data_IF_257601580345
#
_entry.id   IF_257601580345
#
_cell.length_a   1.000
_cell.length_b   1.000
_cell.length_c   1.000
_cell.angle_alpha   90.00
_cell.angle_beta   90.00
_cell.angle_gamma   90.00
#
_symmetry.space_group_name_H-M   'P 1'
#
loop_
_entity.id
_entity.type
_entity.pdbx_description
1 polymer ?
#
# COMPACT_ATOMS: atom_id res chain seq x y z
N UNK A 1 -19.40 14.83 -32.09
CA UNK A 1 -18.99 13.13 -31.71
C UNK A 1 -20.31 12.13 -31.97
N UNK A 2 -19.84 11.18 -32.80
CA UNK A 2 -20.82 10.74 -32.85
C UNK A 2 -21.90 9.48 -31.42
N UNK A 3 -22.59 9.16 -31.51
CA UNK A 3 -23.50 8.58 -30.28
C UNK A 3 -24.33 7.36 -30.51
N UNK A 4 -23.93 6.35 -29.66
CA UNK A 4 -24.62 5.14 -30.13
C UNK A 4 -25.94 4.91 -30.65
N UNK A 5 -26.93 6.35 -30.65
CA UNK A 5 -27.90 6.23 -31.59
C UNK A 5 -27.69 6.66 -33.10
N UNK A 6 -26.90 7.42 -33.61
CA UNK A 6 -25.86 7.69 -34.61
C UNK A 6 -25.47 5.92 -35.63
N UNK A 7 -24.56 5.08 -34.37
CA UNK A 7 -24.37 4.18 -34.86
C UNK A 7 -25.56 2.63 -35.00
N UNK A 8 -26.94 2.80 -34.30
CA UNK A 8 -28.06 2.39 -34.69
C UNK A 8 -28.45 2.48 -35.57
N UNK A 9 -28.77 3.84 -35.80
CA UNK A 9 -29.52 4.42 -37.46
C UNK A 9 -28.65 3.85 -38.48
N UNK A 10 -27.91 3.70 -38.36
CA UNK A 10 -26.40 3.49 -39.89
C UNK A 10 -26.55 2.12 -39.57
N UNK A 11 -26.56 1.18 -38.74
CA UNK A 11 -26.46 0.09 -38.43
C UNK A 11 -28.22 -0.93 -39.44
N UNK A 12 -28.76 -0.11 -38.92
CA UNK A 12 -30.41 -0.42 -39.40
C UNK A 12 -30.72 -1.39 -38.11
N UNK A 13 -30.27 -1.01 -36.87
CA UNK A 13 -30.79 -2.01 -35.80
C UNK A 13 -31.26 -0.97 -34.23
N UNK A 14 -31.66 -1.62 -33.24
CA UNK A 14 -31.93 -0.79 -32.34
C UNK A 14 -30.82 -0.57 -31.44
N UNK A 15 -31.22 0.72 -30.89
CA UNK A 15 -29.74 0.87 -29.71
C UNK A 15 -29.84 -0.15 -28.20
N UNK A 16 -30.59 -0.87 -27.87
CA UNK A 16 -30.36 -2.27 -27.41
C UNK A 16 -29.53 -3.31 -28.00
N UNK A 17 -30.04 -3.39 -29.34
CA UNK A 17 -29.34 -3.98 -30.27
C UNK A 17 -27.53 -4.09 -29.99
N UNK A 18 -27.34 -2.72 -30.34
CA UNK A 18 -25.90 -1.87 -30.63
C UNK A 18 -24.94 -1.97 -29.26
N UNK A 19 -25.84 -1.90 -27.99
CA UNK A 19 -25.72 -1.81 -26.17
C UNK A 19 -24.91 -3.46 -26.29
N UNK A 20 -25.90 -4.45 -27.02
CA UNK A 20 -26.05 -5.72 -26.44
C UNK A 20 -24.33 -6.22 -27.39
N UNK A 21 -24.06 -5.85 -28.50
CA UNK A 21 -23.02 -6.27 -29.20
C UNK A 21 -21.53 -5.82 -28.99
N UNK A 22 -21.84 -4.50 -27.97
CA UNK A 22 -20.45 -3.60 -28.02
C UNK A 22 -19.95 -4.33 -26.65
N UNK A 23 -21.11 -5.08 -26.08
CA UNK A 23 -21.06 -5.31 -24.60
C UNK A 23 -20.88 -6.84 -24.57
N UNK A 24 -20.71 -7.42 -25.54
CA UNK A 24 -21.08 -8.94 -25.55
C UNK A 24 -22.11 -9.28 -24.90
N UNK A 25 -23.11 -8.85 -24.50
CA UNK A 25 -24.07 -9.38 -23.87
C UNK A 25 -25.41 -9.69 -24.65
N UNK A 26 -26.18 -11.29 -24.13
CA UNK A 26 -27.12 -12.02 -25.15
C UNK A 26 -26.91 -12.04 -27.06
N UNK A 27 -27.22 -13.16 -27.59
CA UNK A 27 -27.07 -13.31 -28.47
C UNK A 27 -27.60 -12.49 -29.52
N UNK A 28 -26.10 -12.26 -30.63
CA UNK A 28 -26.58 -11.79 -31.38
C UNK A 28 -25.87 -12.32 -32.92
N UNK A 29 -26.52 -12.38 -33.99
CA UNK A 29 -26.24 -13.13 -34.99
C UNK A 29 -24.81 -12.20 -35.71
N UNK A 30 -24.52 -13.18 -36.41
CA UNK A 30 -22.95 -12.87 -36.87
C UNK A 30 -22.89 -11.54 -38.06
N UNK A 31 -23.72 -11.60 -38.48
CA UNK A 31 -24.31 -10.61 -39.43
C UNK A 31 -24.51 -8.99 -39.04
N UNK A 32 -25.65 -9.04 -38.31
CA UNK A 32 -25.58 -8.35 -37.69
C UNK A 32 -24.42 -7.58 -36.76
N UNK A 33 -24.27 -8.24 -36.01
CA UNK A 33 -22.76 -8.17 -35.29
C UNK A 33 -21.50 -7.14 -36.22
N UNK A 34 -21.38 -7.88 -37.87
CA UNK A 34 -20.52 -7.03 -38.39
C UNK A 34 -21.32 -5.63 -38.93
N UNK A 35 -22.43 -5.44 -39.23
CA UNK A 35 -23.14 -4.18 -39.67
C UNK A 35 -23.07 -3.42 -38.29
N UNK A 36 -23.02 -3.64 -37.40
CA UNK A 36 -22.30 -2.87 -36.13
C UNK A 36 -21.14 -2.60 -35.85
N UNK A 37 -20.53 -3.37 -36.45
CA UNK A 37 -18.62 -2.74 -36.08
C UNK A 37 -18.57 -2.20 -37.11
N UNK A 38 -18.99 -2.74 -38.79
CA UNK A 38 -18.57 -1.31 -39.46
C UNK A 38 -19.25 -0.25 -39.20
N UNK A 39 -20.63 0.06 -38.55
CA UNK A 39 -20.90 1.65 -38.52
C UNK A 39 -19.74 1.71 -37.33
N UNK A 40 -19.49 1.52 -36.60
CA UNK A 40 -18.95 1.82 -35.27
C UNK A 40 -17.64 2.42 -36.01
N UNK A 41 -16.88 1.54 -37.05
CA UNK A 41 -15.54 2.22 -37.26
C UNK A 41 -15.49 3.35 -38.42
N UNK A 42 -16.71 3.13 -39.23
CA UNK A 42 -17.50 4.49 -40.55
C UNK A 42 -17.48 6.01 -39.59
N UNK A 43 -18.16 6.11 -38.52
CA UNK A 43 -18.37 7.21 -37.54
C UNK A 43 -17.33 6.96 -36.55
N UNK A 44 -16.29 6.56 -36.41
CA UNK A 44 -15.47 6.48 -35.62
C UNK A 44 -15.96 6.83 -33.63
N UNK A 45 -17.10 5.48 -33.37
CA UNK A 45 -17.68 6.02 -32.74
C UNK A 45 -16.93 5.40 -31.83
N UNK A 46 -16.62 5.67 -30.24
CA UNK A 46 -15.56 5.51 -28.90
C UNK A 46 -17.17 4.96 -27.76
N UNK A 47 -17.30 3.70 -27.54
CA UNK A 47 -18.42 3.55 -26.72
C UNK A 47 -17.72 4.55 -25.27
N UNK A 48 -19.16 5.29 -24.83
CA UNK A 48 -18.68 5.78 -23.19
C UNK A 48 -18.66 4.61 -22.26
N UNK A 49 -17.12 4.66 -21.41
CA UNK A 49 -16.89 3.80 -20.65
C UNK A 49 -17.98 4.25 -19.56
N UNK A 50 -18.34 5.13 -18.66
CA UNK A 50 -19.29 5.92 -17.97
C UNK A 50 -20.27 4.99 -18.05
N UNK A 51 -20.90 4.93 -19.03
CA UNK A 51 -22.53 4.16 -19.73
C UNK A 51 -22.57 3.21 -19.59
N UNK A 52 -21.45 2.17 -19.67
CA UNK A 52 -21.21 1.02 -20.06
C UNK A 52 -21.06 0.46 -18.59
N UNK A 53 -20.43 1.55 -18.05
CA UNK A 53 -20.21 0.95 -16.29
C UNK A 53 -21.36 1.46 -15.77
N UNK A 54 -22.51 1.85 -15.71
CA UNK A 54 -23.44 2.73 -15.23
C UNK A 54 -24.16 1.21 -15.62
N UNK A 55 -24.63 0.74 -16.56
CA UNK A 55 -25.19 -0.57 -17.37
C UNK A 55 -24.82 -1.97 -16.23
N UNK A 56 -23.62 -1.86 -16.25
CA UNK A 56 -22.50 -2.92 -15.51
C UNK A 56 -23.42 -2.76 -13.83
N UNK A 57 -23.81 -1.43 -13.28
CA UNK A 57 -23.47 -1.35 -11.79
C UNK A 57 -22.19 -1.09 -11.83
N UNK A 58 -21.18 -1.01 -11.87
CA UNK A 58 -19.57 -0.93 -11.43
C UNK A 58 -18.90 0.10 -12.18
N UNK A 59 -18.41 1.02 -11.52
CA UNK A 59 -17.73 2.11 -11.56
C UNK A 59 -16.26 1.71 -12.51
N UNK A 60 -15.46 0.55 -12.47
CA UNK A 60 -13.98 0.43 -12.90
C UNK A 60 -13.20 0.74 -12.13
N UNK A 61 -13.17 1.54 -11.12
CA UNK A 61 -12.46 2.02 -10.49
C UNK A 61 -11.85 1.06 -9.07
N UNK A 62 -10.91 0.91 -8.62
CA UNK A 62 -10.65 0.52 -7.02
C UNK A 62 -9.76 1.55 -6.73
N UNK A 63 -10.10 2.78 -5.32
CA UNK A 63 -9.32 3.05 -4.29
C UNK A 63 -7.75 2.59 -3.80
N UNK A 64 -6.93 2.99 -4.15
CA UNK A 64 -6.09 2.68 -3.44
C UNK A 64 -5.65 3.75 -2.23
N UNK A 65 -6.10 4.06 -0.82
CA UNK A 65 -5.72 4.65 0.18
C UNK A 65 -4.29 4.31 1.05
N UNK A 66 -3.65 5.78 0.78
CA UNK A 66 -2.37 5.79 1.73
C UNK A 66 -2.40 7.05 2.33
N UNK A 67 -1.51 6.68 3.23
CA UNK A 67 -1.04 7.87 4.33
C UNK A 67 -0.07 9.02 3.71
N UNK A 68 0.73 8.69 3.30
CA UNK A 68 1.93 9.67 2.19
C UNK A 68 2.82 9.39 1.00
N UNK A 69 2.14 9.17 -0.25
CA UNK A 69 2.75 8.92 -1.22
C UNK A 69 4.46 9.19 -1.87
N UNK A 70 4.45 10.37 -0.62
CA UNK A 70 6.51 10.28 -0.85
C UNK A 70 7.29 9.52 0.12
N UNK A 71 6.57 8.39 0.55
CA UNK A 71 6.71 7.33 1.88
C UNK A 71 7.28 6.36 0.29
N UNK A 72 8.65 5.89 -0.10
CA UNK A 72 9.11 5.27 -1.00
C UNK A 72 8.32 3.86 -1.26
N UNK A 73 8.02 2.72 0.16
CA UNK A 73 7.34 2.02 0.52
C UNK A 73 5.68 2.04 -0.17
N UNK A 74 5.08 3.24 0.31
CA UNK A 74 3.39 3.68 -0.53
C UNK A 74 4.11 3.73 -1.51
N UNK A 75 4.88 4.52 -2.06
CA UNK A 75 4.83 4.68 -3.82
C UNK A 75 5.06 3.50 -4.38
N UNK A 76 6.04 2.03 -4.23
CA UNK A 76 6.32 0.80 -4.25
C UNK A 76 4.77 -0.03 -4.24
N UNK A 77 4.10 0.12 -3.52
CA UNK A 77 2.81 -0.66 -3.56
C UNK A 77 2.26 0.40 -3.87
N UNK A 78 1.67 1.05 -3.94
CA UNK A 78 1.17 1.88 -4.86
C UNK A 78 1.05 1.41 -6.58
N UNK A 79 2.54 1.68 -7.52
CA UNK A 79 2.57 0.89 -8.06
C UNK A 79 2.49 -0.58 -8.61
N UNK A 80 2.71 -1.46 -7.32
CA UNK A 80 2.23 -2.87 -7.90
C UNK A 80 0.90 -3.49 -8.17
N UNK A 81 0.06 -2.27 -7.31
CA UNK A 81 -1.42 -2.33 -6.69
C UNK A 81 -1.98 -2.14 -8.26
N UNK A 82 -1.35 -0.89 -8.53
CA UNK A 82 -2.06 -0.08 -10.31
C UNK A 82 -1.89 -1.34 -11.25
N UNK A 83 -0.51 -1.45 -11.29
CA UNK A 83 -0.34 -2.69 -12.10
C UNK A 83 -1.61 -4.08 -12.24
N UNK A 84 -1.27 -4.41 -10.96
CA UNK A 84 -2.61 -5.78 -11.04
C UNK A 84 -3.87 -5.51 -11.26
N UNK A 85 -4.47 -4.26 -10.87
CA UNK A 85 -5.78 -3.80 -11.43
C UNK A 85 -5.37 -3.25 -12.80
N UNK A 86 -5.10 -2.87 -13.30
CA UNK A 86 -5.00 -2.73 -14.71
C UNK A 86 -5.34 -3.86 -15.93
N UNK A 87 -3.95 -5.33 -15.26
CA UNK A 87 -3.65 -6.36 -15.81
C UNK A 87 -5.16 -7.01 -15.52
N UNK A 88 -6.30 -6.65 -14.67
CA UNK A 88 -7.76 -7.30 -13.96
C UNK A 88 -8.95 -6.33 -14.39
N UNK A 89 -8.54 -5.21 -15.68
CA UNK A 89 -9.47 -4.45 -16.30
C UNK A 89 -9.75 -3.83 -15.51
N UNK A 90 -8.83 -2.86 -14.06
CA UNK A 90 -9.64 -2.18 -13.70
C UNK A 90 -8.59 -0.49 -13.72
N UNK A 91 -9.17 0.11 -13.32
CA UNK A 91 -8.38 1.89 -13.17
C UNK A 91 -8.47 2.06 -11.40
N UNK A 92 -6.73 2.30 -10.93
CA UNK A 92 -6.62 2.24 -9.72
C UNK A 92 -7.26 4.06 -10.13
N UNK A 93 -7.87 4.64 -8.62
CA UNK A 93 -7.57 6.01 -8.14
C UNK A 93 -6.77 6.05 -7.17
N UNK A 94 -6.01 7.08 -6.94
CA UNK A 94 -5.14 7.08 -5.85
C UNK A 94 -6.02 8.35 -4.71
N UNK A 95 -6.05 7.81 -3.72
CA UNK A 95 -6.58 8.56 -2.20
C UNK A 95 -5.30 9.19 -1.57
N UNK A 96 -5.17 9.98 -1.47
CA UNK A 96 -4.03 10.38 -0.10
C UNK A 96 -4.41 10.70 0.87
N UNK A 97 -4.71 10.42 1.98
CA UNK A 97 -5.33 11.08 3.21
C UNK A 97 -3.95 12.46 3.97
N UNK A 98 -2.67 11.99 3.53
CA UNK A 98 -1.92 13.02 3.75
C UNK A 98 -2.20 13.31 5.70
N UNK A 99 -1.91 14.82 6.24
CA UNK A 99 -2.40 15.07 7.56
C UNK A 99 -3.72 14.89 8.34
N UNK A 100 -4.82 14.60 7.50
CA UNK A 100 -5.82 14.66 7.48
C UNK A 100 -6.48 13.42 7.42
N UNK A 101 -6.97 12.38 8.90
CA UNK A 101 -7.71 11.10 8.53
C UNK A 101 -8.54 11.38 8.40
N UNK A 102 -9.73 12.24 8.60
CA UNK A 102 -11.11 12.34 8.22
C UNK A 102 -11.21 12.28 6.93
N UNK A 103 -10.48 12.29 5.58
CA UNK A 103 -10.40 12.02 4.01
C UNK A 103 -10.62 11.05 4.14
N UNK A 104 -10.71 10.14 5.26
CA UNK A 104 -10.83 8.48 4.87
C UNK A 104 -12.26 8.20 5.27
N UNK A 105 -13.75 8.78 5.66
CA UNK A 105 -14.50 9.20 5.48
C UNK A 105 -15.15 9.82 3.69
N UNK A 106 -14.85 10.67 3.49
CA UNK A 106 -14.67 10.62 1.92
C UNK A 106 -14.75 10.02 1.28
N UNK A 107 -13.50 8.91 1.50
CA UNK A 107 -13.49 7.41 1.01
C UNK A 107 -14.21 6.84 0.78
N UNK A 108 -14.40 6.45 2.10
CA UNK A 108 -15.66 5.50 2.45
C UNK A 108 -16.90 5.89 2.04
N UNK A 109 -17.20 7.11 1.83
CA UNK A 109 -18.65 7.70 1.25
C UNK A 109 -18.52 7.90 -0.72
N UNK A 110 -17.18 7.70 -1.14
CA UNK A 110 -17.33 7.36 -2.96
C UNK A 110 -17.75 5.89 -3.03
N UNK A 111 -17.21 5.08 -2.20
CA UNK A 111 -17.02 3.93 -2.28
C UNK A 111 -18.91 3.40 -2.29
N UNK A 112 -19.46 4.03 -1.43
CA UNK A 112 -20.52 3.47 -0.85
C UNK A 112 -21.69 4.06 -1.86
N UNK A 113 -21.26 5.55 -2.32
CA UNK A 113 -22.23 5.88 -3.87
C UNK A 113 -21.74 5.18 -5.04
N UNK A 114 -20.96 4.26 -4.97
CA UNK A 114 -20.81 3.48 -6.16
C UNK A 114 -19.55 4.30 -7.07
N UNK A 115 -18.82 5.19 -6.85
CA UNK A 115 -18.09 6.23 -7.39
C UNK A 115 -16.73 4.81 -7.62
N UNK A 116 -16.48 4.30 -6.35
CA UNK A 116 -15.70 3.74 -6.69
C UNK A 116 -16.06 2.07 -6.30
N UNK A 117 -15.56 0.87 -7.22
CA UNK A 117 -15.92 -0.67 -6.65
C UNK A 117 -15.61 -1.58 -5.33
N UNK A 118 -14.26 -0.75 -4.97
CA UNK A 118 -13.70 -1.70 -3.64
C UNK A 118 -12.66 -0.28 -3.55
N UNK A 119 -11.78 -0.83 -2.26
CA UNK A 119 -10.95 0.01 -1.49
C UNK A 119 -9.95 -0.75 -1.54
N UNK A 120 -8.27 -0.88 -1.43
CA UNK A 120 -7.63 -1.19 -1.11
C UNK A 120 -6.78 -0.01 0.02
N UNK A 121 -6.75 -0.06 1.57
CA UNK A 121 -6.32 0.96 2.46
C UNK A 121 -5.62 0.65 2.88
N UNK A 122 -4.34 1.42 3.00
CA UNK A 122 -2.97 1.10 3.67
C UNK A 122 -2.69 2.34 4.44
N UNK A 123 -3.88 2.80 5.27
CA UNK A 123 -4.05 3.98 5.87
C UNK A 123 -5.08 3.49 6.97
N UNK A 124 -4.48 4.10 8.05
CA UNK A 124 -4.92 4.08 9.95
C UNK A 124 -6.53 4.75 9.90
N UNK A 125 -7.73 3.96 9.88
CA UNK A 125 -8.91 3.58 10.10
C UNK A 125 -9.01 4.83 11.28
N UNK A 126 -10.00 5.87 11.61
CA UNK A 126 -10.34 6.66 12.34
C UNK A 126 -11.56 5.32 13.00
N UNK A 127 -11.68 5.84 14.40
CA UNK A 127 -13.22 5.05 14.90
C UNK A 127 -14.39 5.73 15.04
N UNK A 128 -14.30 6.76 14.22
CA UNK A 128 -15.68 7.41 13.58
C UNK A 128 -16.16 6.73 12.36
N UNK A 129 -14.97 6.09 11.75
CA UNK A 129 -15.63 5.07 10.40
C UNK A 129 -15.98 3.39 10.96
N UNK A 130 -17.33 3.25 11.15
CA UNK A 130 -17.88 1.99 11.56
C UNK A 130 -17.77 0.84 10.15
N UNK A 131 -16.37 0.53 9.80
CA UNK A 131 -15.93 -0.45 8.81
C UNK A 131 -17.02 -2.02 9.25
N UNK A 132 -17.44 -2.48 10.05
CA UNK A 132 -19.00 -3.40 10.31
C UNK A 132 -20.32 -2.76 9.18
N UNK A 133 -19.96 -1.53 9.35
CA UNK A 133 -21.62 -0.94 8.59
C UNK A 133 -21.13 -1.10 7.06
N UNK A 134 -19.61 -1.30 6.94
CA UNK A 134 -19.60 -0.91 4.98
C UNK A 134 -19.85 -2.19 4.82
N UNK A 135 -21.13 -2.66 3.91
CA UNK A 135 -21.26 -3.78 3.12
C UNK A 135 -20.33 -3.80 1.49
N UNK A 136 -19.34 -3.16 1.33
CA UNK A 136 -18.50 -3.08 0.73
C UNK A 136 -17.56 -3.26 0.23
N UNK A 137 -16.46 -3.80 -0.79
CA UNK A 137 -15.69 -4.07 -1.10
C UNK A 137 -14.69 -3.65 -0.57
N UNK A 138 -14.04 -3.65 0.95
CA UNK A 138 -12.54 -3.03 1.45
C UNK A 138 -11.60 -4.72 1.88
N UNK A 139 -10.09 -4.23 1.27
CA UNK A 139 -9.39 -4.77 2.16
C UNK A 139 -8.12 -3.84 2.57
N UNK A 140 -7.77 -4.35 3.78
CA UNK A 140 -6.53 -3.59 4.45
C UNK A 140 -5.34 -4.33 4.64
N UNK A 141 -4.57 -3.01 4.12
CA UNK A 141 -3.28 -3.36 4.12
C UNK A 141 -1.91 -2.64 5.16
N UNK A 142 -1.05 -3.91 5.48
CA UNK A 142 -0.69 -3.47 7.17
C UNK A 142 -0.88 -2.63 7.71
N UNK A 143 -2.12 -2.80 8.04
CA UNK A 143 -2.98 -2.12 9.36
C UNK A 143 -3.72 -3.07 9.98
N UNK A 144 -3.20 -2.87 11.43
CA UNK A 144 -4.46 -3.41 12.61
C UNK A 144 -5.88 -3.08 12.43
N UNK A 145 -7.02 -4.00 12.45
CA UNK A 145 -8.38 -3.62 11.93
C UNK A 145 -9.28 -4.60 12.64
N UNK A 146 -10.57 -4.45 13.36
CA UNK A 146 -11.69 -5.37 13.68
C UNK A 146 -11.58 -6.89 13.02
N UNK A 147 -11.99 -7.71 13.95
CA UNK A 147 -12.19 -8.68 12.62
C UNK A 147 -13.82 -8.75 11.92
N UNK A 148 -13.13 -9.58 10.96
CA UNK A 148 -14.68 -9.76 9.95
C UNK A 148 -14.24 -9.25 8.55
N UNK A 149 -12.97 -8.17 8.51
CA UNK A 149 -12.55 -7.53 6.89
C UNK A 149 -10.96 -7.77 6.80
N UNK A 150 -11.08 -8.10 5.88
CA UNK A 150 -9.71 -8.79 5.39
C UNK A 150 -8.14 -7.75 5.33
N UNK A 151 -7.74 -8.73 5.84
CA UNK A 151 -6.29 -7.82 5.70
C UNK A 151 -5.16 -8.82 5.22
N UNK A 152 -4.32 -8.05 4.15
CA UNK A 152 -3.04 -8.67 3.92
C UNK A 152 -2.13 -7.55 4.29
N UNK A 153 -0.99 -8.61 4.83
CA UNK A 153 0.17 -8.14 5.82
C UNK A 153 1.39 -8.64 5.58
N UNK A 154 2.93 -8.50 5.74
CA UNK A 154 3.71 -9.44 5.68
C UNK A 154 4.11 -9.96 7.10
N UNK A 155 4.86 -11.32 7.23
CA UNK A 155 4.97 -11.54 8.03
C UNK A 155 5.83 -10.96 9.42
N UNK A 156 5.61 -10.20 10.17
CA UNK A 156 6.24 -8.91 10.90
C UNK A 156 6.93 -9.51 12.10
N UNK A 157 6.67 -10.51 12.42
CA UNK A 157 7.36 -11.27 13.71
C UNK A 157 8.08 -12.42 13.08
N UNK A 158 8.28 -12.85 11.39
CA UNK A 158 9.52 -13.03 11.17
C UNK A 158 10.24 -12.56 10.97
N UNK A 159 10.19 -10.88 10.78
CA UNK A 159 10.84 -9.86 9.85
C UNK A 159 11.27 -9.13 11.13
N UNK A 160 10.99 -9.34 12.93
CA UNK A 160 11.50 -8.90 13.88
C UNK A 160 12.47 -10.09 13.99
N UNK A 161 12.24 -11.29 14.04
CA UNK A 161 12.99 -12.26 13.87
C UNK A 161 14.50 -12.35 13.66
N UNK A 162 14.45 -11.84 11.86
CA UNK A 162 15.57 -11.92 10.98
C UNK A 162 16.42 -10.97 11.39
N UNK A 163 15.51 -9.68 11.91
CA UNK A 163 16.25 -8.41 12.28
C UNK A 163 17.56 -8.77 13.42
N UNK A 164 16.69 -9.65 14.58
CA UNK A 164 17.37 -9.98 15.87
C UNK A 164 18.72 -10.50 15.07
N UNK A 165 18.42 -11.54 14.73
CA UNK A 165 19.15 -12.64 13.84
C UNK A 165 20.73 -12.18 13.48
N UNK A 166 19.96 -10.99 12.05
CA UNK A 166 21.37 -10.26 11.76
C UNK A 166 21.98 -9.26 12.82
N UNK A 167 21.75 -8.99 13.70
CA UNK A 167 22.72 -7.70 14.57
C UNK A 167 23.28 -8.39 15.43
N UNK A 168 22.69 -10.12 16.09
CA UNK A 168 23.31 -11.02 17.09
C UNK A 168 24.67 -11.20 16.36
N UNK A 169 24.43 -12.24 15.33
CA UNK A 169 25.27 -12.47 14.05
C UNK A 169 26.50 -11.63 14.22
N UNK A 170 26.33 -10.49 14.24
CA UNK A 170 27.21 -9.39 14.08
C UNK A 170 27.83 -9.13 15.40
N UNK A 171 27.26 -9.74 16.28
CA UNK A 171 28.22 -9.87 17.65
C UNK A 171 27.57 -8.28 18.34
N UNK A 172 26.24 -8.09 18.20
CA UNK A 172 25.68 -6.58 18.89
C UNK A 172 25.05 -7.39 20.16
N UNK A 173 25.20 -6.35 21.30
CA UNK A 173 25.21 -6.64 22.71
C UNK A 173 23.99 -5.46 22.86
N UNK A 174 24.24 -4.63 22.71
CA UNK A 174 23.37 -3.16 22.91
C UNK A 174 22.27 -2.24 21.64
N UNK A 175 21.43 -2.76 21.75
CA UNK A 175 21.03 -2.47 20.18
C UNK A 175 19.50 -1.69 20.56
N UNK A 176 19.37 -0.46 20.00
CA UNK A 176 17.93 0.35 19.45
C UNK A 176 17.17 0.14 18.69
N UNK A 177 15.90 -0.40 18.93
CA UNK A 177 14.54 -0.26 18.78
C UNK A 177 14.28 1.04 18.51
N UNK A 178 14.16 1.68 16.51
CA UNK A 178 13.25 3.36 16.89
C UNK A 178 12.28 2.94 16.17
N UNK A 179 11.47 3.74 16.71
CA UNK A 179 9.75 3.45 15.86
C UNK A 179 9.74 4.61 15.32
N UNK A 180 8.85 4.65 14.37
CA UNK A 180 8.20 6.16 13.83
C UNK A 180 6.79 6.38 14.97
N UNK A 181 5.95 5.32 15.50
CA UNK A 181 4.98 5.32 16.50
C UNK A 181 5.07 4.38 17.24
N UNK A 182 4.95 4.63 18.55
CA UNK A 182 4.17 3.62 19.05
C UNK A 182 2.98 3.74 19.60
N UNK A 183 2.15 3.01 18.63
CA UNK A 183 0.55 2.50 18.76
C UNK A 183 0.67 1.23 19.39
N UNK A 184 0.17 1.11 20.60
CA UNK A 184 0.11 -0.16 21.61
C UNK A 184 -0.40 -1.49 20.69
N UNK A 185 -1.31 -1.32 19.36
CA UNK A 185 -1.86 -1.80 17.91
C UNK A 185 -1.36 -1.89 17.31
N UNK A 186 -0.82 -2.99 16.63
CA UNK A 186 -0.59 -3.16 15.21
C UNK A 186 0.37 -4.05 14.64
N UNK A 187 0.97 -4.45 13.09
CA UNK A 187 2.04 -5.37 12.93
C UNK A 187 3.17 -4.61 13.48
N UNK A 188 3.82 -3.44 13.45
CA UNK A 188 5.02 -2.63 13.84
C UNK A 188 5.14 -3.33 15.27
N UNK A 189 4.13 -3.47 16.06
CA UNK A 189 4.17 -4.10 17.58
C UNK A 189 4.38 -5.05 17.51
N UNK A 190 4.54 -6.62 16.78
CA UNK A 190 4.28 -7.76 16.68
C UNK A 190 6.12 -7.86 16.56
N UNK A 191 6.40 -7.30 15.67
CA UNK A 191 7.81 -6.94 14.90
C UNK A 191 8.75 -6.69 16.13
N UNK A 192 8.40 -5.54 16.62
CA UNK A 192 8.87 -4.81 17.97
C UNK A 192 8.53 -6.36 19.17
N UNK A 193 7.80 -6.72 19.61
CA UNK A 193 7.76 -7.91 20.43
C UNK A 193 8.62 -9.10 20.36
N UNK A 194 8.52 -9.31 19.05
CA UNK A 194 9.71 -10.75 18.75
C UNK A 194 11.27 -9.86 18.65
N UNK A 195 11.25 -9.09 18.13
CA UNK A 195 12.56 -8.71 17.76
C UNK A 195 13.10 -8.46 19.40
N UNK A 196 12.71 -8.21 20.65
CA UNK A 196 12.81 -7.91 21.63
C UNK A 196 13.14 -9.25 22.50
N UNK A 197 12.17 -9.94 21.96
CA UNK A 197 12.52 -11.06 22.59
C UNK A 197 13.63 -12.28 22.62
N UNK A 198 14.15 -11.91 20.93
CA UNK A 198 14.80 -13.19 20.43
C UNK A 198 16.15 -12.28 21.19
N UNK A 199 16.29 -11.03 21.25
CA UNK A 199 17.65 -10.40 21.70
C UNK A 199 17.68 -10.68 23.28
N UNK A 200 16.16 -10.27 23.82
CA UNK A 200 16.76 -11.20 25.38
C UNK A 200 17.17 -12.64 25.65
N UNK A 201 17.03 -13.63 24.61
CA UNK A 201 17.17 -14.99 24.81
C UNK A 201 18.74 -14.80 24.76
N UNK A 202 19.34 -13.98 23.80
CA UNK A 202 20.48 -13.72 23.48
C UNK A 202 21.68 -13.22 24.46
N UNK A 203 20.53 -12.16 25.23
CA UNK A 203 21.61 -11.06 26.84
C UNK A 203 21.68 -10.64 26.16
N UNK A 204 20.76 -10.01 24.78
CA UNK A 204 21.39 -8.55 24.28
C UNK A 204 20.07 -7.39 24.78
N UNK A 205 20.79 -6.51 25.28
CA UNK A 205 19.85 -5.44 25.83
C UNK A 205 19.26 -4.48 24.63
N UNK A 206 18.08 -4.18 24.34
CA UNK A 206 17.09 -3.30 23.32
C UNK A 206 16.67 -2.66 24.33
N UNK A 207 17.15 -1.01 23.90
CA UNK A 207 16.29 0.17 24.11
C UNK A 207 15.63 0.93 23.15
N UNK A 208 13.81 0.55 23.07
CA UNK A 208 13.09 0.70 22.63
C UNK A 208 12.80 2.59 22.42
N UNK A 209 13.03 3.68 21.36
CA UNK A 209 12.96 4.68 21.31
C UNK A 209 11.38 5.37 20.81
N UNK A 210 10.36 5.82 20.70
CA UNK A 210 9.25 5.96 20.09
C UNK A 210 10.24 7.41 19.20
N UNK A 211 9.99 7.95 18.60
CA UNK A 211 9.74 8.90 17.58
C UNK A 211 8.52 9.90 17.19
N UNK A 212 7.29 9.46 17.80
CA UNK A 212 6.08 9.69 17.80
C UNK A 212 5.96 9.18 16.37
N UNK A 213 4.38 10.13 15.93
CA UNK A 213 3.55 9.92 14.76
C UNK A 213 4.30 10.44 13.60
N UNK A 214 5.21 11.58 14.07
CA UNK A 214 5.96 12.40 12.96
C UNK A 214 6.53 10.99 12.05
N UNK A 215 6.28 10.75 11.34
CA UNK A 215 7.54 9.47 10.09
C UNK A 215 8.66 10.12 10.19
N UNK A 216 10.24 10.40 10.70
CA UNK A 216 11.08 10.71 10.02
C UNK A 216 11.04 10.95 8.46
N UNK A 217 10.54 11.83 8.01
CA UNK A 217 10.94 12.22 6.35
C UNK A 217 12.77 12.85 6.28
N UNK A 218 12.52 12.46 4.78
CA UNK A 218 13.99 13.48 4.87
C UNK A 218 14.50 15.21 5.34
N UNK A 219 12.85 15.69 5.59
CA UNK A 219 12.78 17.40 5.77
C UNK A 219 13.22 17.04 7.48
N UNK A 220 12.00 16.10 8.31
CA UNK A 220 11.88 16.29 9.43
C UNK A 220 12.96 15.49 10.16
N UNK A 221 13.85 15.17 9.72
CA UNK A 221 14.39 13.56 10.15
C UNK A 221 15.75 14.23 11.30
N UNK A 222 16.33 15.61 10.66
CA UNK A 222 17.49 16.44 11.18
C UNK A 222 17.01 16.78 12.83
N UNK A 223 16.02 17.21 12.89
CA UNK A 223 15.38 17.84 14.04
C UNK A 223 14.65 16.95 14.83
N UNK A 224 14.53 15.82 14.50
CA UNK A 224 14.17 14.24 14.97
C UNK A 224 15.36 13.87 15.91
N UNK A 225 16.39 13.90 15.19
CA UNK A 225 17.69 13.25 15.87
C UNK A 225 18.22 14.03 16.67
N UNK A 226 18.70 15.29 16.70
CA UNK A 226 19.05 15.94 17.50
C UNK A 226 18.52 15.48 18.95
N UNK A 227 17.14 15.66 19.33
CA UNK A 227 16.60 15.10 20.64
C UNK A 227 17.16 13.50 20.78
N UNK A 228 17.54 12.87 20.12
CA UNK A 228 17.99 11.34 20.01
C UNK A 228 19.33 10.89 20.19
N UNK A 229 20.56 11.81 19.48
CA UNK A 229 21.51 11.25 19.69
C UNK A 229 22.18 10.92 20.66
N UNK A 230 21.62 11.51 22.05
CA UNK A 230 22.67 11.09 23.18
C UNK A 230 22.32 9.63 23.42
N UNK A 231 21.30 9.11 22.85
CA UNK A 231 20.80 7.38 23.24
C UNK A 231 21.48 6.76 22.50
N UNK A 232 22.35 7.40 21.50
CA UNK A 232 23.26 6.08 20.91
C UNK A 232 24.60 6.00 21.96
N UNK A 233 24.75 6.81 22.79
CA UNK A 233 26.12 6.40 23.73
C UNK A 233 26.06 4.89 24.45
N UNK A 234 27.27 3.91 23.60
CA UNK A 234 27.08 2.30 24.37
C UNK A 234 26.51 2.02 23.33
N UNK A 235 26.01 2.02 22.59
CA UNK A 235 24.99 1.13 21.03
C UNK A 235 26.02 0.89 20.37
N UNK A 236 26.20 -0.17 20.26
CA UNK A 236 26.22 -0.93 18.63
C UNK A 236 25.95 -1.29 17.77
N UNK A 237 24.30 -1.46 17.63
CA UNK A 237 23.48 -1.96 16.78
C UNK A 237 21.79 -0.84 16.72
N UNK A 238 21.82 -0.88 15.51
CA UNK A 238 20.23 -0.11 15.32
C UNK A 238 19.40 -0.99 14.35
N UNK A 239 17.96 -0.97 14.75
CA UNK A 239 17.05 -1.49 14.08
C UNK A 239 15.88 -0.52 14.28
N UNK A 240 15.23 -0.22 12.75
CA UNK A 240 14.26 0.64 12.33
C UNK A 240 14.00 0.62 10.55
N UNK A 241 12.80 1.40 10.11
CA UNK A 241 12.32 1.24 8.84
C UNK A 241 13.70 1.89 7.96
N UNK A 242 13.41 1.52 6.37
CA UNK A 242 14.34 2.06 5.79
C UNK A 242 14.97 3.06 5.79
N UNK A 243 13.91 4.17 5.65
CA UNK A 243 14.03 5.50 5.58
C UNK A 243 14.69 6.08 6.40
N UNK A 244 14.28 5.94 7.97
CA UNK A 244 14.59 6.30 9.39
C UNK A 244 16.01 5.88 9.30
N UNK A 245 16.35 4.49 8.61
CA UNK A 245 17.76 3.80 8.83
C UNK A 245 18.96 5.02 8.41
N UNK A 246 18.77 5.22 7.21
CA UNK A 246 19.20 5.91 6.30
C UNK A 246 19.67 7.01 6.86
N UNK A 247 18.27 7.94 7.51
CA UNK A 247 18.61 9.40 8.00
C UNK A 247 19.45 9.17 9.34
N UNK A 248 19.58 7.81 9.83
CA UNK A 248 20.21 7.52 10.89
C UNK A 248 21.80 7.20 10.91
N UNK A 249 21.96 6.97 9.65
CA UNK A 249 23.40 6.61 9.44
C UNK A 249 24.32 7.97 9.31
N UNK A 250 22.95 8.73 8.12
CA UNK A 250 23.97 10.18 7.46
C UNK A 250 24.31 10.58 8.54
N UNK A 251 23.41 10.86 10.21
CA UNK A 251 23.30 12.04 11.16
C UNK A 251 24.84 11.60 12.25
N UNK A 252 24.76 9.75 12.35
CA UNK A 252 26.00 8.82 12.63
C UNK A 252 27.04 9.56 12.81
N UNK A 253 27.09 9.07 11.39
CA UNK A 253 28.16 9.49 10.20
C UNK A 253 28.89 10.87 10.86
N UNK A 254 28.18 11.63 10.22
CA UNK A 254 28.41 12.98 10.72
C UNK A 254 28.94 13.02 11.92
N UNK A 255 28.71 12.53 13.36
CA UNK A 255 29.41 12.69 14.33
C UNK A 255 30.85 11.87 14.74
N UNK A 256 30.98 11.42 13.53
CA UNK A 256 32.24 10.55 13.25
C UNK A 256 31.88 8.74 13.66
N UNK A 257 30.76 8.33 13.78
CA UNK A 257 30.36 7.06 14.19
C UNK A 257 30.68 6.36 12.85
N UNK A 258 31.81 5.26 13.13
CA UNK A 258 31.78 4.22 11.93
C UNK A 258 31.06 3.56 11.91
N UNK A 259 30.12 3.04 10.61
CA UNK A 259 29.14 2.24 10.55
C UNK A 259 30.07 1.48 9.29
N UNK A 260 30.09 0.13 9.52
CA UNK A 260 29.25 -1.14 10.35
C UNK A 260 30.34 -1.27 11.44
N UNK A 261 31.17 -0.50 11.53
CA UNK A 261 32.50 -0.84 12.74
C UNK A 261 32.20 -0.83 14.13
N UNK A 262 31.37 0.40 13.74
CA UNK A 262 31.69 0.37 15.56
C UNK A 262 29.68 0.12 16.21
N UNK A 263 28.87 0.69 15.30
CA UNK A 263 27.34 0.58 15.11
C UNK A 263 27.32 -0.13 13.83
N UNK A 264 26.28 -1.39 14.18
CA UNK A 264 25.57 -1.52 12.53
C UNK A 264 23.88 -1.62 12.68
N UNK A 265 23.42 -1.50 11.43
CA UNK A 265 22.52 -0.58 11.30
C UNK A 265 21.54 -1.89 10.40
N UNK A 266 20.49 -2.60 10.74
CA UNK A 266 19.35 -3.25 10.28
C UNK A 266 18.54 -2.35 9.48
N UNK A 267 17.95 -2.29 8.85
CA UNK A 267 16.78 -1.97 7.87
C UNK A 267 15.55 -2.35 8.37
N UNK A 268 14.16 -2.07 7.45
CA UNK A 268 12.90 -2.75 7.43
C UNK A 268 11.93 -2.56 6.12
N UNK A 269 11.53 -2.68 5.46
CA UNK A 269 11.27 -3.05 4.05
C UNK A 269 11.71 -3.37 3.09
N UNK A 270 12.89 -2.74 2.97
CA UNK A 270 13.49 -3.89 1.57
C UNK A 270 13.90 -2.87 0.63
N UNK A 271 13.93 -1.54 0.65
CA UNK A 271 13.92 -0.29 -0.11
C UNK A 271 15.02 -0.77 -1.37
N UNK A 272 14.47 -0.13 -2.21
CA UNK A 272 15.94 -0.53 -3.78
C UNK A 272 16.71 0.48 -3.22
N UNK A 273 16.27 1.69 -2.62
CA UNK A 273 17.46 3.22 -2.43
C UNK A 273 18.49 2.03 -1.50
N UNK A 274 18.27 1.62 -0.88
CA UNK A 274 19.07 0.96 0.48
C UNK A 274 20.48 0.45 0.31
N UNK A 275 20.66 0.40 -1.19
CA UNK A 275 21.61 -0.73 -1.85
C UNK A 275 22.84 0.70 -2.62
N UNK A 276 21.96 1.93 -2.63
CA UNK A 276 22.74 3.30 -2.47
C UNK A 276 23.45 4.06 -1.74
N UNK A 277 22.78 3.23 -0.23
CA UNK A 277 23.97 3.84 1.03
C UNK A 277 25.10 3.56 0.85
N UNK A 278 25.69 4.27 1.53
CA UNK A 278 27.46 3.70 2.02
C UNK A 278 27.68 4.45 3.63
N UNK A 279 27.62 2.78 4.12
CA UNK A 279 27.94 1.41 3.17
C UNK A 279 26.82 1.03 2.72
N UNK A 280 26.28 0.16 2.25
CA UNK A 280 24.80 -0.43 1.98
C UNK A 280 24.29 -0.93 3.12
N UNK A 281 22.68 -0.68 3.42
CA UNK A 281 21.92 -1.23 4.36
C UNK A 281 22.02 -1.82 4.15
N UNK A 282 21.96 -3.28 5.63
CA UNK A 282 21.35 -4.92 5.66
C UNK A 282 19.74 -4.66 5.73
N UNK A 283 18.99 -4.90 5.11
CA UNK A 283 17.45 -4.62 5.39
C UNK A 283 16.83 -6.19 5.43
N UNK A 284 16.06 -6.17 6.15
CA UNK A 284 14.63 -7.22 6.14
C UNK A 284 13.57 -6.84 5.40
N UNK A 285 13.22 -7.19 3.99
CA UNK A 285 12.55 -7.37 2.37
C UNK A 285 10.95 -7.52 3.03
N UNK A 286 10.09 -6.61 2.35
CA UNK A 286 8.79 -6.65 2.50
C UNK A 286 8.52 -7.48 1.12
N UNK A 287 7.68 -8.53 0.89
CA UNK A 287 7.20 -8.68 -0.82
C UNK A 287 6.20 -7.89 -0.80
N UNK A 288 6.81 -6.51 -1.54
CA UNK A 288 5.33 -5.44 -1.71
C UNK A 288 4.82 -6.40 -3.06
N UNK A 289 5.20 -6.53 -3.96
CA UNK A 289 5.02 -7.40 -5.33
C UNK A 289 3.65 -8.30 -4.86
N UNK A 290 3.65 -9.27 -3.85
CA UNK A 290 2.84 -10.51 -3.30
C UNK A 290 1.71 -9.92 -2.49
N UNK A 291 1.79 -8.61 -1.38
CA UNK A 291 1.17 -7.74 -0.92
C UNK A 291 -0.25 -7.11 -2.20
N UNK A 292 0.92 -6.50 -2.63
CA UNK A 292 -0.10 -5.92 -3.73
C UNK A 292 -1.52 -6.46 -4.49
N UNK A 293 -0.50 -7.92 -4.99
CA UNK A 293 -1.46 -8.92 -6.09
C UNK A 293 -2.42 -9.22 -4.89
N UNK A 294 -1.80 -9.82 -3.67
CA UNK A 294 -3.04 -10.75 -3.05
C UNK A 294 -4.06 -9.41 -2.62
N UNK A 295 -3.83 -7.96 -2.56
CA UNK A 295 -4.73 -7.44 -2.10
C UNK A 295 -5.47 -7.18 -3.37
N UNK A 296 -5.14 -6.89 -3.94
CA UNK A 296 -6.23 -6.87 -5.51
C UNK A 296 -6.94 -8.06 -5.94
N UNK A 297 -6.43 -9.39 -5.44
CA UNK A 297 -7.23 -10.58 -6.01
C UNK A 297 -8.21 -10.69 -4.36
N UNK A 298 -8.29 -10.34 -4.08
CA UNK A 298 -8.69 -10.03 -2.61
C UNK A 298 -10.09 -9.13 -2.88
N UNK A 299 -9.99 -7.91 -3.11
CA UNK A 299 -11.18 -6.69 -3.39
C UNK A 299 -11.95 -6.91 -4.89
N UNK A 300 -11.07 -7.99 -5.38
CA UNK A 300 -11.55 -8.21 -6.65
C UNK A 300 -12.98 -9.53 -6.73
N UNK A 301 -12.43 -10.59 -5.64
CA UNK A 301 -13.25 -11.45 -5.23
C UNK A 301 -14.28 -11.23 -4.42
N UNK A 302 -14.34 -9.90 -3.65
CA UNK A 302 -15.00 -9.31 -2.84
C UNK A 302 -16.65 -8.81 -3.63
N UNK A 303 -15.80 -7.77 -4.97
CA UNK A 303 -16.43 -7.29 -5.59
C UNK A 303 -17.20 -8.35 -6.56
N UNK A 304 -17.01 -9.37 -7.39
CA UNK A 304 -17.45 -10.55 -7.54
C UNK A 304 -18.66 -11.87 -6.52
N UNK A 305 -18.19 -10.92 -5.54
CA UNK A 305 -19.56 -11.74 -4.84
C UNK A 305 -18.94 -13.08 -3.83
N UNK A 306 -17.66 -13.38 -4.33
CA UNK A 306 -16.97 -14.35 -3.70
C UNK A 306 -15.99 -15.33 -2.23
#
# INVERSE_FOLDING_TARGET
MASIRDVAIKAGVGIGTVSRALNGSGYISDETKQKIMQAVEELNYKPNELAQNLFRNKSGFIGIVVTNLSHPFMASLVKHVENNLYTNGYKCMLCEVGDNPNRIEEFVEMLQRNVMDGIICCADIPSSVSLAEIHRPIVIVDRYVAEGIPCVHSDHKRGGELAAQALLSAGCKNVIYFASSATERGYSMDRYRRFAEVCKQHKCKVTAIDAGSKIPNFQTGSMIWKKYISHFDGIDGLFTADVTAAVCMKMLQKKGIKIPKKLKVVGYDGLDFTRFLTPELTTVRQNVPEIAKRSVDTVIRMIDGK
#
